data_IF_355087328994
#
_entry.id   IF_355087328994
#
_cell.length_a   1.000
_cell.length_b   1.000
_cell.length_c   1.000
_cell.angle_alpha   90.00
_cell.angle_beta   90.00
_cell.angle_gamma   90.00
#
_symmetry.space_group_name_H-M   'P 1'
#
loop_
_entity.id
_entity.type
_entity.pdbx_description
1 polymer ?
#
# COMPACT_ATOMS: atom_id res chain seq x y z
N UNK A 1 -98.06 -16.61 -69.18
CA UNK A 1 -97.69 -14.71 -69.50
C UNK A 1 -97.08 -14.16 -68.20
N UNK A 2 -96.19 -14.65 -67.57
CA UNK A 2 -95.78 -14.09 -66.37
C UNK A 2 -94.47 -13.85 -66.73
N UNK A 3 -93.54 -14.25 -67.62
CA UNK A 3 -92.44 -13.90 -68.03
C UNK A 3 -92.30 -12.99 -68.44
N UNK A 4 -92.50 -12.28 -69.95
CA UNK A 4 -92.51 -11.27 -70.14
C UNK A 4 -92.24 -9.86 -69.36
N UNK A 5 -92.77 -10.35 -68.41
CA UNK A 5 -93.19 -8.78 -67.55
C UNK A 5 -91.80 -8.37 -66.28
N UNK A 6 -91.45 -9.92 -65.92
CA UNK A 6 -90.23 -9.79 -64.91
C UNK A 6 -88.99 -9.85 -65.67
N UNK A 7 -89.11 -10.04 -67.29
CA UNK A 7 -87.74 -9.80 -68.22
C UNK A 7 -87.59 -8.44 -68.36
N UNK A 8 -88.77 -7.71 -68.70
CA UNK A 8 -88.30 -6.21 -69.10
C UNK A 8 -88.60 -5.47 -67.88
N UNK A 9 -88.89 -6.04 -66.62
CA UNK A 9 -88.43 -5.35 -65.53
C UNK A 9 -86.90 -5.20 -64.65
N UNK A 10 -86.65 -6.46 -64.95
CA UNK A 10 -84.96 -6.70 -65.39
C UNK A 10 -84.24 -6.05 -66.00
N UNK A 11 -84.65 -6.10 -67.07
CA UNK A 11 -83.55 -5.14 -68.11
C UNK A 11 -83.47 -3.80 -67.71
N UNK A 12 -84.59 -3.28 -67.38
CA UNK A 12 -85.11 -2.22 -67.23
C UNK A 12 -83.95 -1.18 -65.63
N UNK A 13 -84.21 -2.44 -64.81
CA UNK A 13 -83.85 -2.04 -63.83
C UNK A 13 -82.06 -1.81 -63.97
N UNK A 14 -81.67 -2.93 -64.78
CA UNK A 14 -79.94 -3.21 -64.95
C UNK A 14 -79.39 -2.12 -66.14
N UNK A 15 -80.44 -1.03 -66.69
CA UNK A 15 -80.16 -0.48 -67.53
C UNK A 15 -80.13 1.04 -66.70
N UNK A 16 -80.78 0.67 -65.78
CA UNK A 16 -80.77 2.16 -64.76
C UNK A 16 -79.40 1.91 -63.87
N UNK A 17 -79.15 0.66 -63.22
CA UNK A 17 -78.16 0.56 -62.77
C UNK A 17 -77.03 1.08 -63.73
N UNK A 18 -76.77 0.97 -65.12
CA UNK A 18 -75.80 1.23 -65.71
C UNK A 18 -75.90 2.70 -65.78
N UNK A 19 -76.62 3.09 -66.13
CA UNK A 19 -76.81 4.73 -66.09
C UNK A 19 -76.47 5.63 -65.02
N UNK A 20 -76.45 4.65 -64.08
CA UNK A 20 -76.05 5.98 -62.32
C UNK A 20 -74.41 5.87 -62.64
N UNK A 21 -74.02 4.37 -63.14
CA UNK A 21 -72.91 4.61 -62.92
C UNK A 21 -71.33 5.09 -63.90
N UNK A 22 -72.15 5.27 -65.09
CA UNK A 22 -70.89 5.78 -66.01
C UNK A 22 -70.66 7.45 -65.36
N UNK A 23 -71.94 8.05 -64.52
CA UNK A 23 -71.35 9.54 -64.60
C UNK A 23 -70.24 9.86 -63.38
N UNK A 24 -70.34 8.52 -62.52
CA UNK A 24 -69.22 8.05 -61.36
C UNK A 24 -68.11 7.59 -61.93
N UNK A 25 -67.90 7.22 -63.15
CA UNK A 25 -66.64 6.57 -63.14
C UNK A 25 -65.61 7.55 -64.16
N UNK A 26 -66.35 9.04 -64.46
CA UNK A 26 -65.96 10.35 -64.79
C UNK A 26 -65.11 11.30 -63.36
N UNK A 27 -66.38 10.91 -62.57
CA UNK A 27 -65.82 11.80 -61.55
C UNK A 27 -64.49 10.58 -60.54
N UNK A 28 -64.46 9.52 -60.93
CA UNK A 28 -63.17 8.26 -60.53
C UNK A 28 -62.22 8.83 -60.98
N UNK A 29 -62.47 9.16 -62.38
CA UNK A 29 -61.43 9.27 -63.10
C UNK A 29 -60.92 10.51 -62.67
N UNK A 30 -61.79 11.55 -62.99
CA UNK A 30 -61.24 13.45 -62.39
C UNK A 30 -60.69 13.34 -61.37
N UNK A 31 -61.07 12.29 -60.10
CA UNK A 31 -60.67 12.01 -58.76
C UNK A 31 -59.31 11.64 -58.65
N UNK A 32 -58.72 10.51 -59.82
CA UNK A 32 -57.71 9.54 -59.77
C UNK A 32 -56.67 10.27 -60.42
N UNK A 33 -56.97 11.59 -61.37
CA UNK A 33 -56.27 12.30 -62.00
C UNK A 33 -55.43 13.56 -61.31
N UNK A 34 -56.49 13.87 -60.45
CA UNK A 34 -56.04 14.70 -59.01
C UNK A 34 -55.24 14.46 -58.26
N UNK A 35 -55.47 13.17 -57.67
CA UNK A 35 -54.42 12.45 -56.55
C UNK A 35 -53.08 12.04 -57.26
N UNK A 36 -53.11 11.52 -58.23
CA UNK A 36 -51.90 11.59 -59.13
C UNK A 36 -51.00 13.21 -59.16
N UNK A 37 -51.58 13.93 -59.36
CA UNK A 37 -51.02 15.26 -59.65
C UNK A 37 -50.42 15.49 -58.45
N UNK A 38 -51.04 15.72 -57.00
CA UNK A 38 -50.50 16.00 -56.08
C UNK A 38 -49.62 14.87 -55.49
N UNK A 39 -49.69 13.93 -55.60
CA UNK A 39 -48.79 12.98 -55.35
C UNK A 39 -47.70 13.13 -56.26
N UNK A 40 -47.19 13.40 -57.23
CA UNK A 40 -46.17 13.96 -57.52
C UNK A 40 -45.66 14.91 -56.99
N UNK A 41 -46.16 16.24 -56.71
CA UNK A 41 -45.49 17.34 -55.69
C UNK A 41 -45.21 16.74 -54.58
N UNK A 42 -45.58 16.08 -53.87
CA UNK A 42 -45.84 15.62 -52.40
C UNK A 42 -44.55 14.55 -52.36
N UNK A 43 -44.09 13.68 -53.56
CA UNK A 43 -42.91 12.85 -53.89
C UNK A 43 -41.92 13.57 -54.41
N UNK A 44 -42.12 14.83 -54.88
CA UNK A 44 -41.27 16.01 -55.06
C UNK A 44 -40.04 16.15 -53.68
N UNK A 45 -41.45 16.35 -53.05
CA UNK A 45 -40.83 17.16 -51.54
C UNK A 45 -40.57 16.33 -50.84
N UNK A 46 -40.73 15.30 -50.81
CA UNK A 46 -40.86 13.95 -50.01
C UNK A 46 -39.08 13.22 -50.53
N UNK A 47 -38.78 13.70 -51.80
CA UNK A 47 -37.23 13.36 -52.44
C UNK A 47 -36.46 14.65 -52.16
N UNK A 48 -36.75 15.72 -52.02
CA UNK A 48 -35.82 17.01 -51.26
C UNK A 48 -35.39 16.98 -49.55
N UNK A 49 -36.58 16.20 -49.00
CA UNK A 49 -36.74 15.64 -48.02
C UNK A 49 -35.65 14.77 -47.12
N UNK A 50 -35.97 13.58 -47.91
CA UNK A 50 -34.74 12.74 -48.18
C UNK A 50 -33.33 12.96 -48.47
N UNK A 51 -33.35 13.61 -49.75
CA UNK A 51 -31.81 13.84 -49.73
C UNK A 51 -31.25 14.86 -48.95
N UNK A 52 -31.73 15.90 -48.06
CA UNK A 52 -31.22 16.14 -46.75
C UNK A 52 -30.95 15.73 -45.45
N UNK A 53 -32.02 14.86 -45.46
CA UNK A 53 -31.37 13.64 -44.21
C UNK A 53 -30.40 12.75 -44.48
N UNK A 54 -30.46 12.22 -46.14
CA UNK A 54 -29.53 11.87 -46.22
C UNK A 54 -27.97 12.44 -46.44
N UNK A 55 -27.75 13.65 -46.92
CA UNK A 55 -26.80 14.20 -46.40
C UNK A 55 -26.55 14.75 -45.20
N UNK A 56 -27.51 15.08 -44.11
CA UNK A 56 -27.43 14.84 -42.64
C UNK A 56 -26.76 13.98 -42.23
N UNK A 57 -27.26 12.64 -41.98
CA UNK A 57 -26.80 11.64 -41.78
C UNK A 57 -25.38 11.26 -42.05
N UNK A 58 -25.26 11.17 -43.25
CA UNK A 58 -23.77 11.60 -43.92
C UNK A 58 -22.74 11.90 -43.27
N UNK A 59 -23.02 13.00 -42.96
CA UNK A 59 -22.30 14.02 -42.07
C UNK A 59 -21.96 13.99 -40.64
N UNK A 60 -22.77 13.46 -40.20
CA UNK A 60 -23.10 12.72 -38.92
C UNK A 60 -22.26 11.43 -38.85
N UNK A 61 -22.45 10.71 -39.74
CA UNK A 61 -21.58 9.16 -39.27
C UNK A 61 -20.00 9.29 -39.80
N UNK A 62 -19.78 10.20 -40.70
CA UNK A 62 -18.15 10.85 -40.87
C UNK A 62 -17.73 11.76 -39.86
N UNK A 63 -18.43 12.17 -39.07
CA UNK A 63 -18.00 12.78 -38.01
C UNK A 63 -17.78 12.12 -36.82
N UNK A 64 -19.09 10.39 -36.53
CA UNK A 64 -18.99 9.54 -35.45
C UNK A 64 -17.68 8.93 -35.94
N UNK A 65 -17.38 8.55 -37.32
CA UNK A 65 -16.48 7.87 -37.48
C UNK A 65 -14.78 8.50 -37.20
N UNK A 66 -14.64 9.39 -37.24
CA UNK A 66 -13.41 10.77 -37.04
C UNK A 66 -13.57 9.99 -35.52
N UNK A 67 -14.76 10.77 -34.54
CA UNK A 67 -14.56 11.16 -33.16
C UNK A 67 -14.42 9.56 -32.63
N UNK A 68 -14.63 8.20 -33.21
CA UNK A 68 -14.30 7.04 -32.91
C UNK A 68 -12.60 6.95 -32.79
N UNK A 69 -12.36 7.47 -34.45
CA UNK A 69 -10.65 6.68 -34.68
C UNK A 69 -9.79 7.77 -33.74
N UNK A 70 -10.52 9.40 -32.91
CA UNK A 70 -9.47 9.80 -32.06
C UNK A 70 -9.91 9.50 -30.62
N UNK A 71 -10.84 8.66 -30.13
CA UNK A 71 -11.31 8.16 -28.98
C UNK A 71 -10.26 6.51 -28.70
N UNK A 72 -10.28 6.04 -30.21
CA UNK A 72 -9.32 4.63 -30.44
C UNK A 72 -7.69 5.30 -29.83
N UNK A 73 -7.11 6.36 -30.34
CA UNK A 73 -6.20 6.94 -30.58
C UNK A 73 -5.72 7.41 -29.33
N UNK A 74 -6.45 7.83 -28.00
CA UNK A 74 -6.54 8.51 -27.09
C UNK A 74 -6.49 7.04 -26.42
N UNK A 75 -7.25 6.24 -26.29
CA UNK A 75 -7.33 5.41 -25.44
C UNK A 75 -6.02 3.88 -25.72
N UNK A 76 -5.24 3.90 -27.04
CA UNK A 76 -4.19 3.92 -27.06
C UNK A 76 -2.93 4.45 -26.55
N UNK A 77 -2.91 5.65 -26.94
CA UNK A 77 -1.69 6.65 -25.79
C UNK A 77 -1.78 6.18 -24.59
N UNK A 78 -3.53 6.37 -24.03
CA UNK A 78 -3.36 6.26 -22.37
C UNK A 78 -3.10 4.96 -22.37
N UNK A 79 -3.06 3.91 -23.31
CA UNK A 79 -2.59 2.76 -22.29
C UNK A 79 -0.63 2.51 -22.96
N UNK A 80 -0.30 2.81 -23.25
CA UNK A 80 0.71 3.07 -23.75
C UNK A 80 1.60 4.12 -22.55
N UNK A 81 1.47 5.12 -21.73
CA UNK A 81 1.62 5.83 -20.75
C UNK A 81 1.29 5.28 -19.54
N UNK A 82 0.04 4.16 -19.60
CA UNK A 82 0.03 3.58 -18.01
C UNK A 82 1.13 2.52 -18.03
N UNK A 83 1.44 2.13 -18.88
CA UNK A 83 2.71 0.79 -19.04
C UNK A 83 3.69 1.43 -18.87
N UNK A 84 4.27 2.49 -19.06
CA UNK A 84 5.19 3.23 -19.20
C UNK A 84 5.59 3.50 -17.54
N UNK A 85 4.56 4.52 -17.02
CA UNK A 85 4.31 4.47 -15.75
C UNK A 85 4.43 3.29 -14.95
N UNK A 86 3.56 2.10 -14.74
CA UNK A 86 4.01 1.25 -13.96
C UNK A 86 5.12 0.57 -14.19
N UNK A 87 5.83 0.35 -15.66
CA UNK A 87 7.39 0.03 -15.14
C UNK A 87 8.55 1.16 -14.58
N UNK A 88 8.12 2.25 -14.37
CA UNK A 88 8.86 3.74 -14.31
C UNK A 88 8.63 3.18 -12.27
N UNK A 89 7.07 2.72 -11.80
CA UNK A 89 6.71 2.43 -10.65
C UNK A 89 7.72 1.76 -10.32
N UNK A 90 7.66 0.09 -10.62
CA UNK A 90 8.30 -1.34 -10.55
C UNK A 90 10.14 -0.96 -10.04
N UNK A 91 10.46 -0.11 -11.41
CA UNK A 91 11.99 0.43 -10.79
C UNK A 91 12.12 1.05 -9.83
N UNK A 92 10.79 2.36 -9.32
CA UNK A 92 10.94 2.38 -8.27
C UNK A 92 10.86 2.09 -6.74
N UNK A 93 9.89 1.11 -6.91
CA UNK A 93 9.43 0.01 -5.60
C UNK A 93 10.49 -0.76 -5.77
N UNK A 94 11.45 -0.96 -6.52
CA UNK A 94 12.45 -2.38 -6.37
C UNK A 94 13.97 -1.70 -5.23
N UNK A 95 14.14 -0.25 -5.62
CA UNK A 95 14.97 0.81 -5.74
C UNK A 95 15.14 1.14 -4.30
N UNK A 96 13.33 1.18 -3.93
CA UNK A 96 13.24 1.09 -2.47
C UNK A 96 13.37 0.30 -1.04
N UNK A 97 13.01 -1.28 -2.11
CA UNK A 97 13.40 -2.73 -1.50
C UNK A 97 14.79 -2.62 -1.31
N UNK A 98 15.47 -1.99 -2.46
CA UNK A 98 17.05 -2.49 -2.15
C UNK A 98 17.44 -1.48 -0.55
N UNK A 99 17.45 -0.19 -1.17
CA UNK A 99 17.61 0.71 0.21
C UNK A 99 17.03 -0.27 1.81
N UNK A 100 16.05 -0.07 1.53
CA UNK A 100 15.32 -0.97 3.29
C UNK A 100 16.11 -1.97 2.96
N UNK A 101 16.85 -2.74 2.19
CA UNK A 101 17.65 -3.91 2.38
C UNK A 101 19.07 -3.49 3.30
N UNK A 102 19.80 -2.67 1.90
CA UNK A 102 20.60 -2.04 2.48
C UNK A 102 20.75 -1.21 4.10
N UNK A 103 20.07 -0.77 4.64
CA UNK A 103 19.82 -0.30 5.67
C UNK A 103 19.78 -1.49 7.03
N UNK A 104 19.01 -2.16 6.79
CA UNK A 104 19.18 -3.31 7.65
C UNK A 104 20.51 -3.97 8.17
N UNK A 105 21.21 -4.09 7.37
CA UNK A 105 22.56 -4.35 7.38
C UNK A 105 23.56 -3.64 7.96
N UNK A 106 23.58 -1.96 7.52
CA UNK A 106 23.82 -1.42 7.77
C UNK A 106 23.70 -1.10 9.40
N UNK A 107 22.21 -0.78 9.84
CA UNK A 107 22.24 -1.07 11.57
C UNK A 107 22.62 -2.19 12.09
N UNK A 108 22.74 -3.47 11.35
CA UNK A 108 23.12 -4.45 12.40
C UNK A 108 24.42 -4.38 12.19
N UNK A 109 25.30 -3.69 11.61
CA UNK A 109 26.97 -4.41 11.30
C UNK A 109 27.40 -3.23 12.15
N UNK A 110 26.93 -2.20 12.37
CA UNK A 110 27.07 -1.12 13.32
C UNK A 110 27.00 -1.51 14.88
N UNK A 111 25.67 -1.68 15.04
CA UNK A 111 25.42 -2.58 16.71
C UNK A 111 26.59 -3.73 16.91
N UNK A 112 26.90 -4.78 15.84
CA UNK A 112 27.71 -5.56 16.53
C UNK A 112 29.00 -5.80 16.46
N UNK A 113 29.30 -4.31 16.20
CA UNK A 113 30.67 -3.92 15.88
C UNK A 113 31.00 -3.08 17.61
N UNK A 114 29.91 -2.53 17.86
CA UNK A 114 30.02 -1.89 19.42
C UNK A 114 30.21 -2.55 20.32
N UNK A 115 29.14 -3.83 20.06
CA UNK A 115 29.19 -5.07 21.12
C UNK A 115 30.19 -5.68 21.27
N UNK A 116 30.94 -6.30 19.95
CA UNK A 116 31.99 -6.39 19.93
C UNK A 116 33.07 -6.00 20.56
N UNK A 117 33.50 -4.46 20.33
CA UNK A 117 34.08 -3.77 20.63
C UNK A 117 33.91 -3.47 22.00
N UNK A 118 33.24 -3.41 23.12
CA UNK A 118 32.41 -3.57 24.33
C UNK A 118 33.09 -5.08 25.08
N UNK A 119 32.60 -6.26 24.52
CA UNK A 119 33.20 -7.38 24.88
C UNK A 119 34.79 -7.83 24.99
N UNK A 120 35.33 -7.28 23.83
CA UNK A 120 37.17 -7.61 23.42
C UNK A 120 37.57 -6.30 24.78
N UNK A 121 37.12 -5.17 24.73
CA UNK A 121 37.43 -4.07 25.99
C UNK A 121 37.74 -4.77 26.51
N UNK A 122 36.65 -5.85 27.30
CA UNK A 122 36.68 -6.53 28.79
C UNK A 122 37.31 -7.34 29.04
N UNK A 123 37.31 -8.28 27.93
CA UNK A 123 37.73 -9.60 27.76
C UNK A 123 39.68 -9.64 27.63
N UNK A 124 39.96 -8.12 27.13
CA UNK A 124 41.27 -7.78 26.79
C UNK A 124 42.44 -7.97 28.60
N UNK A 125 41.56 -6.82 29.18
CA UNK A 125 42.36 -7.16 30.82
C UNK A 125 42.30 -8.62 31.50
N UNK A 126 41.30 -9.28 31.16
CA UNK A 126 41.24 -10.37 31.84
C UNK A 126 42.40 -11.18 31.32
N UNK A 127 42.54 -11.77 30.00
CA UNK A 127 43.51 -11.80 29.01
C UNK A 127 45.08 -11.92 29.48
N UNK A 128 45.11 -10.46 29.66
CA UNK A 128 46.63 -10.00 29.97
C UNK A 128 46.68 -10.24 31.71
N UNK A 129 45.49 -10.11 32.13
CA UNK A 129 45.51 -10.70 34.18
C UNK A 129 45.93 -12.55 33.81
N UNK A 130 45.19 -12.91 32.99
CA UNK A 130 45.40 -14.30 32.61
C UNK A 130 46.84 -14.77 32.35
N UNK A 131 47.14 -14.21 31.32
CA UNK A 131 48.36 -14.58 30.43
C UNK A 131 49.70 -14.35 31.62
N UNK A 132 49.53 -12.96 32.48
CA UNK A 132 50.42 -12.73 33.90
C UNK A 132 50.16 -13.81 34.35
N UNK A 133 49.22 -14.44 35.53
CA UNK A 133 49.23 -15.12 36.20
C UNK A 133 49.43 -16.48 35.80
N UNK A 134 49.43 -16.92 34.84
CA UNK A 134 49.79 -18.61 33.80
C UNK A 134 51.14 -18.14 33.40
N UNK A 135 52.12 -17.28 32.99
CA UNK A 135 53.39 -17.42 33.50
C UNK A 135 54.33 -16.92 35.04
N UNK A 136 53.13 -16.84 36.03
CA UNK A 136 54.05 -17.31 37.02
C UNK A 136 53.93 -18.23 37.61
N UNK A 137 53.77 -19.64 36.90
CA UNK A 137 54.19 -20.77 36.59
C UNK A 137 55.46 -21.72 36.83
N UNK A 138 56.17 -20.47 37.12
CA UNK A 138 58.06 -21.31 37.48
C UNK A 138 57.09 -21.86 38.85
N UNK A 139 57.11 -22.99 39.36
CA UNK A 139 56.87 -23.02 40.78
C UNK A 139 57.48 -22.39 41.78
N UNK A 140 57.30 -21.35 42.31
CA UNK A 140 58.00 -20.49 43.49
C UNK A 140 57.49 -21.59 44.49
N UNK A 141 58.74 -22.80 44.67
CA UNK A 141 58.65 -23.83 45.74
C UNK A 141 57.97 -22.93 46.81
N UNK A 142 56.35 -23.58 47.46
CA UNK A 142 55.40 -23.20 48.14
C UNK A 142 56.37 -23.40 49.74
N UNK A 143 57.37 -24.23 49.77
CA UNK A 143 58.16 -24.25 50.81
C UNK A 143 59.09 -23.03 51.38
N UNK A 144 59.62 -22.99 49.83
CA UNK A 144 60.53 -21.32 50.19
C UNK A 144 59.73 -20.05 50.31
N UNK A 145 58.82 -19.62 49.67
CA UNK A 145 57.80 -18.74 50.01
C UNK A 145 57.37 -18.85 51.34
N UNK A 146 56.59 -20.40 51.98
CA UNK A 146 56.35 -20.41 53.38
C UNK A 146 57.27 -20.42 54.70
N UNK A 147 58.33 -20.38 54.14
CA UNK A 147 59.86 -20.21 54.66
C UNK A 147 60.23 -17.95 54.75
N UNK A 148 60.09 -17.75 53.30
CA UNK A 148 60.40 -16.37 53.42
C UNK A 148 59.13 -15.36 54.47
N UNK A 149 57.80 -16.10 54.38
CA UNK A 149 56.99 -15.61 55.13
C UNK A 149 56.98 -16.07 56.97
N UNK A 150 57.84 -17.23 56.87
CA UNK A 150 57.67 -16.93 58.40
C UNK A 150 58.86 -16.20 58.77
N UNK A 151 59.96 -16.40 58.10
CA UNK A 151 60.82 -15.33 58.43
C UNK A 151 60.74 -14.17 58.41
N UNK A 152 59.44 -13.52 57.90
CA UNK A 152 59.11 -12.09 57.87
C UNK A 152 58.53 -12.12 59.12
N UNK A 153 57.69 -12.75 59.46
CA UNK A 153 56.77 -12.76 60.79
C UNK A 153 57.68 -13.02 62.21
N UNK A 154 58.94 -13.38 62.08
CA UNK A 154 59.99 -13.59 63.20
C UNK A 154 60.93 -12.78 63.19
N UNK A 155 60.95 -11.90 62.11
CA UNK A 155 62.04 -10.65 61.98
C UNK A 155 61.84 -9.72 62.72
N UNK A 156 62.43 -9.01 63.98
CA UNK A 156 62.36 -7.60 64.70
C UNK A 156 61.92 -7.01 63.95
N UNK A 157 61.71 -6.33 62.42
CA UNK A 157 61.47 -6.06 61.48
C UNK A 157 61.27 -6.08 60.03
N UNK A 158 59.93 -6.46 60.08
CA UNK A 158 58.72 -6.99 59.11
C UNK A 158 58.89 -6.17 58.24
N UNK A 159 59.23 -6.18 57.13
CA UNK A 159 59.29 -4.80 55.51
C UNK A 159 58.20 -5.40 55.13
N UNK A 160 57.20 -6.44 55.18
CA UNK A 160 55.89 -6.56 54.51
C UNK A 160 54.49 -6.64 54.97
N UNK A 161 54.90 -6.76 56.64
CA UNK A 161 53.52 -7.13 57.21
C UNK A 161 53.81 -5.28 58.07
N UNK A 162 52.53 -4.60 57.49
CA UNK A 162 52.50 -2.75 58.40
C UNK A 162 52.12 -3.31 59.79
N UNK A 163 53.01 -2.58 60.64
CA UNK A 163 52.88 -2.85 62.22
C UNK A 163 51.42 -2.85 62.35
N UNK A 164 50.88 -3.27 63.02
CA UNK A 164 49.53 -2.72 63.62
C UNK A 164 49.74 -2.40 64.92
N UNK A 165 49.48 -0.87 64.28
CA UNK A 165 49.49 0.23 65.55
C UNK A 165 48.60 0.40 65.82
N UNK A 166 48.38 -0.18 67.24
CA UNK A 166 47.46 -0.55 68.54
C UNK A 166 46.71 1.00 68.89
N UNK A 167 45.80 1.12 67.95
CA UNK A 167 44.81 2.43 68.32
C UNK A 167 44.24 2.15 69.41
N UNK A 168 44.24 2.51 70.16
CA UNK A 168 44.15 2.80 71.61
C UNK A 168 42.77 4.00 71.14
N UNK A 169 41.65 3.39 70.77
CA UNK A 169 40.45 3.80 70.40
C UNK A 169 40.14 4.34 72.07
N UNK A 170 40.44 5.98 72.36
CA UNK A 170 39.93 6.38 73.40
C UNK A 170 38.15 6.17 73.44
N UNK A 171 37.75 5.39 74.74
CA UNK A 171 36.69 5.49 75.08
C UNK A 171 36.60 6.78 76.74
N UNK A 172 36.66 7.72 75.90
CA UNK A 172 36.36 9.38 76.60
C UNK A 172 35.37 8.79 77.94
N UNK A 173 35.83 9.28 78.44
CA UNK A 173 34.97 9.75 79.90
C UNK A 173 34.15 9.30 80.12
N UNK A 174 34.03 8.42 81.58
CA UNK A 174 33.11 8.23 82.35
C UNK A 174 33.76 7.75 83.60
N UNK A 175 34.33 8.80 84.51
CA UNK A 175 35.02 8.96 85.86
C UNK A 175 34.17 10.57 86.49
N UNK A 176 33.26 9.86 86.99
CA UNK A 176 32.62 10.26 88.57
C UNK A 176 31.62 9.97 88.59
N UNK A 177 30.65 9.72 89.74
CA UNK A 177 31.48 9.43 90.76
C UNK A 177 31.29 8.38 91.73
N UNK A 178 31.50 7.95 92.72
CA UNK A 178 32.11 6.95 93.74
C UNK A 178 30.58 6.61 93.99
N UNK A 179 30.62 5.25 94.59
CA UNK A 179 29.16 4.59 94.95
C UNK A 179 29.85 4.86 96.78
N UNK A 180 28.84 5.22 97.41
CA UNK A 180 29.37 5.82 98.83
C UNK A 180 27.85 4.60 99.59
N UNK A 181 28.70 3.28 99.90
CA UNK A 181 27.98 2.40 101.11
C UNK A 181 27.02 2.98 101.56
N UNK A 182 26.21 2.40 101.92
CA UNK A 182 24.98 2.73 103.60
C UNK A 182 24.83 1.22 104.27
N UNK A 183 24.88 0.54 104.49
CA UNK A 183 24.33 -0.45 104.91
C UNK A 183 22.88 -0.81 105.82
N UNK A 184 22.30 -1.36 104.71
CA UNK A 184 20.99 -2.38 105.59
C UNK A 184 20.17 -1.49 106.61
N UNK A 185 19.22 -1.46 106.46
CA UNK A 185 18.15 -2.19 107.31
C UNK A 185 16.64 -2.81 106.91
N UNK A 186 16.08 -3.87 107.12
CA UNK A 186 14.57 -4.05 106.49
C UNK A 186 13.35 -3.81 107.16
N UNK A 187 12.14 -3.59 106.09
CA UNK A 187 10.97 -3.81 106.39
C UNK A 187 10.15 -3.07 105.84
#
# INVERSE_FOLDING_TARGET
MFSSRSAARLLAVTLMLTLIGCDKDKRLAAMAERHLAQQTEQNRNASQLHREVAAGSKRLVEADAQSRKEIATLHREMHAERVEVGRQRDVLDRERQDLAAQRRWDSLVAAALYDMGWLLGCLLPVAVCWLLLSRREEPADDQAVARLLLDDVIAEHPILLPRRKRQRIGLSAARAGLPSVDPADPA
#
